data_IF_555769716027
#
_entry.id   IF_555769716027
#
_cell.length_a   1.000
_cell.length_b   1.000
_cell.length_c   1.000
_cell.angle_alpha   90.00
_cell.angle_beta   90.00
_cell.angle_gamma   90.00
#
_symmetry.space_group_name_H-M   'P 1'
#
loop_
_entity.id
_entity.type
_entity.pdbx_description
1 polymer ?
#
# COMPACT_ATOMS: atom_id res chain seq x y z
N UNK A 1 2.56 25.63 11.86
CA UNK A 1 2.94 24.12 13.02
C UNK A 1 3.20 24.21 14.21
N UNK A 2 3.04 23.30 14.91
CA UNK A 2 3.04 22.72 16.34
C UNK A 2 2.72 21.18 16.81
N UNK A 3 3.96 21.05 17.63
CA UNK A 3 3.60 19.47 18.10
C UNK A 3 3.10 19.40 19.62
N UNK A 4 1.79 18.71 20.11
CA UNK A 4 0.93 18.78 21.27
C UNK A 4 1.08 16.84 21.60
N UNK A 5 0.03 17.31 23.09
CA UNK A 5 0.30 15.64 23.15
C UNK A 5 -1.36 14.89 22.72
N UNK A 6 -1.50 13.75 22.45
CA UNK A 6 -2.61 13.00 22.30
C UNK A 6 -2.43 12.02 22.41
N UNK A 7 -3.84 11.24 23.40
CA UNK A 7 -4.16 10.25 23.88
C UNK A 7 -4.28 9.23 22.99
N UNK A 8 -4.69 9.36 21.83
CA UNK A 8 -5.16 8.90 20.38
C UNK A 8 -5.13 9.50 19.44
N UNK A 9 -5.63 9.03 17.88
CA UNK A 9 -5.31 9.64 16.96
C UNK A 9 -6.64 10.73 16.71
N UNK A 10 -7.43 10.45 17.47
CA UNK A 10 -8.99 10.93 17.37
C UNK A 10 -9.04 12.29 17.86
N UNK A 11 -7.58 12.20 19.16
CA UNK A 11 -7.69 12.96 20.42
C UNK A 11 -6.99 14.29 19.48
N UNK A 12 -6.07 13.88 18.59
CA UNK A 12 -5.22 14.08 17.88
C UNK A 12 -5.62 15.20 16.27
N UNK A 13 -6.50 14.34 15.87
CA UNK A 13 -7.60 15.11 14.75
C UNK A 13 -8.32 16.05 15.29
N UNK A 14 -8.85 16.25 16.30
CA UNK A 14 -9.70 16.81 17.26
C UNK A 14 -9.15 18.16 17.96
N UNK A 15 -7.43 18.18 18.13
CA UNK A 15 -7.04 19.17 18.41
C UNK A 15 -6.64 20.04 16.98
N UNK A 16 -6.35 19.35 15.87
CA UNK A 16 -6.15 20.07 14.50
C UNK A 16 -7.61 20.45 14.31
N UNK A 17 -8.79 20.26 14.50
CA UNK A 17 -9.73 20.62 14.30
C UNK A 17 -10.37 22.10 15.21
N UNK A 18 -9.72 22.28 15.98
CA UNK A 18 -9.73 23.13 17.29
C UNK A 18 -8.83 24.28 16.59
N UNK A 19 -7.89 23.79 16.18
CA UNK A 19 -6.60 24.77 15.86
C UNK A 19 -6.73 25.56 14.59
N UNK A 20 -6.67 27.08 14.66
CA UNK A 20 -6.45 27.75 13.45
C UNK A 20 -5.67 27.58 12.83
N UNK A 21 -6.06 27.29 11.13
CA UNK A 21 -4.80 27.30 10.14
C UNK A 21 -4.27 25.75 10.45
N UNK A 22 -4.63 24.46 10.92
CA UNK A 22 -4.35 23.29 10.82
C UNK A 22 -5.29 22.61 10.13
N UNK A 23 -5.03 21.92 8.88
CA UNK A 23 -5.32 21.08 7.82
C UNK A 23 -5.48 19.55 7.69
N UNK A 24 -4.32 19.32 8.55
CA UNK A 24 -3.49 17.97 8.31
C UNK A 24 -3.14 17.95 9.97
N UNK A 25 -2.96 16.45 10.33
CA UNK A 25 -2.28 16.19 11.36
C UNK A 25 -1.16 14.61 11.49
N UNK A 26 -0.45 14.52 12.42
CA UNK A 26 0.39 12.97 12.52
C UNK A 26 0.49 12.63 13.72
N UNK A 27 0.40 11.28 14.25
CA UNK A 27 -0.01 11.06 15.56
C UNK A 27 1.22 10.02 15.74
N UNK A 28 1.85 9.69 16.70
CA UNK A 28 2.84 8.76 17.18
C UNK A 28 2.08 7.71 18.15
N UNK A 29 1.72 6.64 17.59
CA UNK A 29 1.13 5.60 18.84
C UNK A 29 1.90 5.80 20.10
N UNK A 30 3.81 5.09 19.93
CA UNK A 30 4.85 5.16 21.03
C UNK A 30 4.74 6.23 21.64
N UNK A 31 4.31 7.93 21.10
CA UNK A 31 4.97 8.73 21.82
C UNK A 31 4.25 9.66 22.59
N UNK A 32 2.77 9.49 22.07
CA UNK A 32 1.60 10.14 21.98
C UNK A 32 1.81 11.47 21.43
N UNK A 33 2.76 11.85 20.68
CA UNK A 33 3.21 13.06 19.98
C UNK A 33 2.08 13.48 18.74
N UNK A 34 1.60 14.94 19.25
CA UNK A 34 0.57 14.85 17.75
C UNK A 34 1.24 16.07 17.25
N UNK A 35 1.15 15.99 15.80
CA UNK A 35 1.88 17.51 15.13
C UNK A 35 0.65 17.87 13.95
N UNK A 36 0.65 18.76 14.41
CA UNK A 36 -0.07 19.51 13.78
C UNK A 36 0.36 20.85 12.84
N UNK A 37 -0.20 20.27 11.54
CA UNK A 37 0.13 21.14 10.26
C UNK A 37 -0.91 21.62 9.47
N UNK A 38 -0.36 22.42 9.02
CA UNK A 38 -1.03 23.93 7.62
C UNK A 38 -1.18 23.19 6.63
N UNK A 39 -1.67 23.47 5.41
CA UNK A 39 -2.33 22.83 4.24
C UNK A 39 -0.72 22.87 3.24
N UNK A 40 -0.17 23.74 3.41
CA UNK A 40 1.64 23.70 2.65
C UNK A 40 2.27 22.86 2.94
N UNK A 41 1.36 22.35 4.44
CA UNK A 41 3.02 21.61 4.78
C UNK A 41 3.09 20.30 4.22
N UNK A 42 4.57 19.73 3.34
CA UNK A 42 5.24 18.51 2.99
C UNK A 42 4.73 17.48 3.30
N UNK A 43 3.91 15.93 3.14
CA UNK A 43 3.60 15.15 3.56
C UNK A 43 5.00 14.43 3.45
N UNK A 44 6.14 14.34 4.20
CA UNK A 44 6.95 13.49 4.25
C UNK A 44 6.90 12.03 4.40
N UNK A 45 6.99 10.74 3.49
CA UNK A 45 6.33 9.88 4.10
C UNK A 45 7.72 8.85 4.86
N UNK A 46 8.90 9.92 5.55
CA UNK A 46 9.75 9.80 6.46
C UNK A 46 8.79 8.81 7.94
N UNK A 47 9.11 7.22 7.33
CA UNK A 47 8.53 6.13 8.36
C UNK A 47 8.89 6.45 9.86
N UNK A 48 8.04 7.44 10.51
CA UNK A 48 8.25 6.78 11.84
C UNK A 48 7.41 6.30 11.98
N UNK A 49 8.22 5.24 12.62
CA UNK A 49 7.44 3.79 12.93
C UNK A 49 6.12 4.39 14.10
N UNK A 50 4.34 3.45 13.81
CA UNK A 50 3.79 3.70 14.30
C UNK A 50 2.76 5.52 14.21
N UNK A 51 3.69 5.85 13.39
CA UNK A 51 2.99 7.41 12.70
C UNK A 51 1.70 7.40 12.29
N UNK A 52 0.75 7.57 12.02
CA UNK A 52 -0.66 8.09 11.63
C UNK A 52 -1.30 9.41 11.18
N UNK A 53 -1.24 9.75 9.82
CA UNK A 53 -0.77 11.00 9.51
C UNK A 53 -2.54 11.58 8.88
N UNK A 54 -3.45 12.46 9.07
CA UNK A 54 -4.60 12.31 8.53
C UNK A 54 -4.89 14.09 8.14
N UNK A 55 -6.39 14.01 7.59
CA UNK A 55 -7.23 15.80 7.20
C UNK A 55 -7.10 15.78 8.77
N UNK A 56 -7.57 17.19 9.00
CA UNK A 56 -8.61 18.12 10.53
C UNK A 56 -9.93 17.31 10.12
N UNK A 57 -10.78 17.18 9.04
CA UNK A 57 -12.03 16.62 8.99
C UNK A 57 -11.81 15.15 8.11
N UNK A 58 -12.52 13.74 8.36
CA UNK A 58 -12.77 12.85 7.60
C UNK A 58 -14.37 13.50 6.52
N UNK A 59 -14.27 14.21 5.79
CA UNK A 59 -15.38 14.48 4.57
C UNK A 59 -15.77 13.10 4.31
N UNK A 60 -16.59 12.55 4.35
CA UNK A 60 -17.42 11.13 3.42
C UNK A 60 -17.71 11.43 2.27
N UNK A 61 -17.30 12.68 1.78
CA UNK A 61 -17.68 12.69 0.01
C UNK A 61 -16.38 11.49 -0.60
N UNK A 62 -17.32 9.98 -0.41
CA UNK A 62 -16.87 9.05 -1.13
C UNK A 62 -17.21 10.05 -3.24
N UNK A 63 -16.57 10.79 -3.10
CA UNK A 63 -15.97 11.14 -4.78
C UNK A 63 -15.42 9.85 -4.82
N UNK A 64 -15.96 8.99 -5.20
CA UNK A 64 -16.28 7.53 -6.37
C UNK A 64 -14.19 8.17 -6.61
N UNK A 65 -13.39 7.15 -5.66
CA UNK A 65 -11.90 6.66 -5.83
C UNK A 65 -11.34 6.76 -7.01
N UNK A 66 -12.66 6.08 -7.59
CA UNK A 66 -11.98 5.60 -9.41
C UNK A 66 -11.95 7.36 -9.90
N UNK A 67 -12.88 8.20 -10.10
CA UNK A 67 -12.78 9.95 -10.44
C UNK A 67 -11.92 10.59 -10.33
N UNK A 68 -11.38 10.63 -9.28
CA UNK A 68 -10.04 11.44 -8.84
C UNK A 68 -8.91 10.47 -9.56
N UNK A 69 -8.49 9.12 -9.70
CA UNK A 69 -7.68 8.97 -9.97
C UNK A 69 -8.00 8.42 -11.69
N UNK A 70 -8.75 8.53 -12.24
CA UNK A 70 -8.63 8.73 -13.62
C UNK A 70 -7.96 10.18 -14.24
N UNK A 71 -7.94 11.49 -13.48
CA UNK A 71 -7.55 12.33 -13.71
C UNK A 71 -6.03 12.20 -13.18
N UNK A 72 -5.63 11.82 -12.44
CA UNK A 72 -4.35 11.67 -11.62
C UNK A 72 -3.12 11.36 -12.62
N UNK A 73 -2.88 12.02 -13.57
CA UNK A 73 -1.71 11.96 -14.49
C UNK A 73 -0.52 12.91 -14.64
N UNK A 74 0.67 12.52 -14.37
CA UNK A 74 1.34 13.66 -14.72
C UNK A 74 1.77 14.96 -16.11
N UNK A 75 1.67 15.66 -15.67
CA UNK A 75 2.44 16.94 -16.70
C UNK A 75 3.52 16.79 -17.08
N UNK A 76 4.02 17.18 -18.52
CA UNK A 76 5.35 17.52 -18.70
C UNK A 76 6.19 17.93 -17.62
N UNK A 77 7.96 17.91 -17.41
CA UNK A 77 8.19 17.82 -16.09
C UNK A 77 8.21 17.11 -14.95
N UNK A 78 7.44 15.68 -15.38
CA UNK A 78 7.92 14.34 -14.25
C UNK A 78 8.72 13.59 -15.33
N UNK A 79 9.67 13.19 -14.78
CA UNK A 79 10.38 13.31 -13.31
C UNK A 79 10.96 14.84 -13.09
N UNK A 80 10.93 15.38 -12.31
CA UNK A 80 11.32 16.97 -12.30
C UNK A 80 12.72 16.70 -11.28
N UNK A 81 13.71 17.76 -11.24
CA UNK A 81 14.34 17.75 -10.83
C UNK A 81 14.85 17.67 -9.22
N UNK A 82 13.83 17.76 -8.83
CA UNK A 82 13.15 17.26 -7.10
C UNK A 82 12.49 16.28 -6.74
N UNK A 83 12.21 16.22 -5.54
CA UNK A 83 10.43 15.85 -5.60
C UNK A 83 9.52 16.50 -5.42
N UNK A 84 10.04 17.64 -4.57
CA UNK A 84 9.04 18.64 -4.93
C UNK A 84 8.25 19.17 -6.15
N UNK A 85 9.63 19.22 -6.90
CA UNK A 85 9.49 19.34 -9.01
C UNK A 85 8.17 18.42 -8.94
N UNK A 86 9.03 17.27 -9.04
CA UNK A 86 8.10 15.77 -9.62
C UNK A 86 6.45 15.53 -9.11
N UNK A 87 6.33 16.31 -7.72
CA UNK A 87 5.06 16.12 -7.04
C UNK A 87 4.25 17.32 -7.95
N UNK A 88 5.24 18.27 -7.94
CA UNK A 88 4.49 19.76 -8.74
C UNK A 88 3.91 19.22 -10.36
N UNK A 89 4.10 18.37 -10.57
CA UNK A 89 3.96 18.00 -12.23
C UNK A 89 2.52 16.96 -11.76
N UNK A 90 1.85 16.74 -10.70
CA UNK A 90 0.63 16.21 -10.50
C UNK A 90 -0.82 17.11 -10.51
N UNK A 91 -1.76 16.62 -10.91
CA UNK A 91 -3.15 17.93 -10.57
C UNK A 91 -2.91 18.12 -9.03
N UNK A 92 -2.87 16.93 -8.59
CA UNK A 92 -3.11 17.05 -6.90
C UNK A 92 -1.94 17.20 -6.01
N UNK A 93 -0.57 17.54 -7.17
CA UNK A 93 0.32 18.14 -6.03
C UNK A 93 1.24 17.23 -5.56
N UNK A 94 0.93 15.71 -6.28
CA UNK A 94 1.57 14.93 -5.36
C UNK A 94 1.20 13.48 -6.46
N UNK A 95 2.61 12.67 -6.49
CA UNK A 95 2.32 11.65 -6.76
C UNK A 95 1.70 10.38 -6.12
N UNK A 96 0.90 9.23 -7.01
CA UNK A 96 -0.14 8.45 -6.19
C UNK A 96 0.77 7.48 -5.09
N UNK A 97 0.24 7.36 -4.41
CA UNK A 97 0.32 6.45 -3.49
C UNK A 97 0.31 4.98 -3.64
N UNK A 98 1.08 4.14 -3.06
CA UNK A 98 0.57 2.11 -3.51
C UNK A 98 -0.94 2.30 -3.55
N UNK A 99 -1.63 1.45 -4.23
CA UNK A 99 -2.92 1.31 -4.28
C UNK A 99 -3.78 2.25 -3.97
N UNK A 100 -3.24 3.61 -4.61
CA UNK A 100 -4.02 5.27 -3.23
C UNK A 100 -5.90 4.98 -4.90
N UNK A 101 -5.91 4.41 -6.00
CA UNK A 101 -6.24 4.70 -6.29
C UNK A 101 -7.49 2.50 -6.54
N UNK A 102 -6.91 2.16 -5.74
CA UNK A 102 -7.63 0.65 -6.06
C UNK A 102 -9.08 0.85 -4.91
N UNK A 103 -9.85 0.30 -5.09
CA UNK A 103 -11.63 0.22 -4.87
C UNK A 103 -11.30 -0.27 -3.63
N UNK A 104 -11.93 1.24 -2.47
CA UNK A 104 -12.28 0.47 -1.27
C UNK A 104 -13.97 0.04 -0.86
N UNK A 105 -13.76 -0.77 -0.15
CA UNK A 105 -15.20 -1.29 0.83
C UNK A 105 -15.58 -0.56 1.42
N UNK A 106 -16.71 -0.29 2.18
CA UNK A 106 -17.61 0.52 3.04
C UNK A 106 -16.96 0.88 4.22
N UNK A 107 -16.20 0.24 4.63
CA UNK A 107 -15.35 0.29 5.77
C UNK A 107 -13.44 0.68 5.60
N UNK A 108 -13.46 0.58 4.53
CA UNK A 108 -11.87 1.25 4.17
C UNK A 108 -10.85 0.28 3.70
N UNK A 109 -11.57 -1.17 3.67
CA UNK A 109 -10.64 -2.60 3.16
C UNK A 109 -10.53 -2.31 1.52
N UNK A 110 -9.18 -2.42 1.04
CA UNK A 110 -9.26 -3.07 -0.59
C UNK A 110 -10.12 -3.99 -0.58
N UNK A 111 -11.03 -4.01 -1.82
CA UNK A 111 -11.68 -4.43 -2.74
C UNK A 111 -10.40 -5.77 -3.14
N UNK A 112 -11.15 -7.12 -2.84
CA UNK A 112 -10.79 -8.43 -3.74
C UNK A 112 -10.63 -8.07 -5.22
N UNK A 113 -9.73 -8.44 -6.08
CA UNK A 113 -9.29 -7.95 -7.40
C UNK A 113 -10.26 -9.27 -8.07
N UNK A 114 -11.10 -9.24 -9.24
CA UNK A 114 -11.45 -10.06 -9.85
C UNK A 114 -10.56 -10.85 -11.45
N UNK A 115 -9.84 -9.47 -11.30
CA UNK A 115 -8.47 -9.77 -12.08
C UNK A 115 -7.15 -10.38 -11.90
N UNK A 116 -6.54 -11.42 -11.72
CA UNK A 116 -5.53 -11.75 -11.21
C UNK A 116 -4.37 -12.79 -12.41
N UNK A 117 -3.94 -12.21 -12.46
CA UNK A 117 -3.04 -12.80 -13.62
C UNK A 117 -1.84 -13.54 -12.78
N UNK A 118 -1.65 -14.82 -13.56
CA UNK A 118 -0.31 -15.23 -13.30
C UNK A 118 0.33 -14.71 -14.43
N UNK A 119 2.11 -14.57 -13.35
CA UNK A 119 3.02 -13.84 -14.05
C UNK A 119 4.70 -15.26 -13.85
N UNK A 120 4.76 -15.97 -12.71
CA UNK A 120 5.24 -16.70 -12.68
C UNK A 120 4.64 -17.75 -12.19
N UNK A 121 5.05 -19.49 -12.60
CA UNK A 121 4.25 -20.26 -11.99
C UNK A 121 5.36 -21.56 -11.99
N UNK A 122 5.64 -22.24 -10.61
CA UNK A 122 6.20 -23.63 -10.87
C UNK A 122 5.51 -24.98 -11.36
N UNK A 123 4.72 -24.43 -11.83
CA UNK A 123 3.72 -25.50 -13.55
C UNK A 123 4.21 -25.20 -14.43
N UNK A 124 4.78 -23.83 -14.82
CA UNK A 124 5.05 -23.49 -16.26
C UNK A 124 6.88 -23.57 -16.43
N UNK A 125 7.58 -23.92 -15.12
CA UNK A 125 9.02 -24.01 -15.09
C UNK A 125 9.80 -22.88 -14.14
N UNK A 126 8.44 -21.76 -13.47
CA UNK A 126 9.46 -21.23 -12.80
C UNK A 126 9.68 -22.03 -11.38
N UNK A 127 10.62 -21.63 -10.79
CA UNK A 127 11.30 -22.85 -9.45
C UNK A 127 10.46 -22.26 -8.45
N UNK A 128 10.08 -21.19 -8.19
CA UNK A 128 9.08 -20.76 -7.16
C UNK A 128 10.09 -20.28 -5.70
N UNK A 129 11.11 -20.45 -5.71
CA UNK A 129 11.96 -20.93 -4.18
C UNK A 129 12.24 -19.81 -3.64
N UNK A 130 11.27 -18.67 -3.74
CA UNK A 130 11.58 -17.65 -2.43
C UNK A 130 12.03 -17.71 -1.25
N UNK A 131 12.50 -16.24 -0.61
CA UNK A 131 12.59 -16.48 0.56
C UNK A 131 11.92 -15.07 1.18
N UNK A 132 11.88 -14.77 2.51
CA UNK A 132 11.50 -13.56 2.84
C UNK A 132 10.02 -13.63 2.53
N UNK A 133 9.53 -14.81 2.69
CA UNK A 133 7.64 -14.97 2.76
C UNK A 133 7.01 -14.89 4.43
N UNK A 134 6.00 -14.20 4.33
CA UNK A 134 5.54 -14.38 5.67
C UNK A 134 4.25 -15.92 5.91
N UNK A 135 4.70 -16.29 6.84
CA UNK A 135 4.03 -17.36 7.15
C UNK A 135 2.19 -17.38 7.61
N UNK A 136 1.06 -17.84 6.20
CA UNK A 136 -0.30 -17.51 6.67
C UNK A 136 -0.90 -18.72 7.80
N UNK A 137 -1.15 -18.32 8.87
CA UNK A 137 -1.65 -18.89 10.32
C UNK A 137 -3.02 -19.53 9.91
N UNK A 138 -2.96 -20.78 9.78
CA UNK A 138 -4.15 -21.55 9.53
C UNK A 138 -4.52 -21.89 8.22
N UNK A 139 -3.48 -21.97 7.10
CA UNK A 139 -3.79 -21.86 5.74
C UNK A 139 -2.69 -22.76 5.13
N UNK A 140 -3.44 -23.74 4.89
CA UNK A 140 -2.49 -25.63 4.78
C UNK A 140 -3.22 -25.64 3.07
N UNK A 141 -2.08 -26.32 2.51
CA UNK A 141 -2.44 -26.64 1.44
C UNK A 141 -1.87 -25.24 0.18
N UNK A 142 -1.80 -26.47 -1.50
CA UNK A 142 -2.10 -25.76 -2.18
C UNK A 142 -3.44 -24.70 -2.88
N UNK A 143 -4.21 -25.72 -2.70
CA UNK A 143 -5.66 -24.57 -2.83
C UNK A 143 -5.95 -23.50 -2.29
N UNK A 144 -5.68 -23.34 -0.48
CA UNK A 144 -5.84 -22.88 0.07
C UNK A 144 -5.27 -21.39 0.06
N UNK A 145 -3.70 -21.66 0.20
CA UNK A 145 -2.83 -20.43 -0.40
C UNK A 145 -3.08 -19.74 -1.09
N UNK A 146 -2.86 -20.33 -2.76
CA UNK A 146 -3.40 -19.76 -3.77
C UNK A 146 -5.09 -18.61 -3.73
N UNK A 147 -5.76 -19.54 -3.41
CA UNK A 147 -7.34 -18.88 -2.80
C UNK A 147 -7.24 -17.94 -1.71
N UNK A 148 -5.80 -18.17 -1.03
CA UNK A 148 -5.96 -17.01 -0.12
C UNK A 148 -5.29 -15.44 -0.41
N UNK A 149 -4.01 -16.07 -1.75
CA UNK A 149 -3.27 -15.10 -1.64
C UNK A 149 -3.87 -14.18 -3.23
N UNK A 150 -4.72 -14.71 -4.23
CA UNK A 150 -5.58 -14.60 -5.14
C UNK A 150 -6.92 -13.46 -4.34
N UNK A 151 -7.53 -13.50 -3.19
CA UNK A 151 -8.50 -12.70 -2.78
C UNK A 151 -7.81 -11.57 -2.14
N UNK A 152 -6.72 -11.42 -1.67
CA UNK A 152 -5.67 -10.21 -1.06
C UNK A 152 -4.86 -9.78 -2.13
N UNK A 153 -5.73 -8.38 -2.28
CA UNK A 153 -5.14 -7.33 -3.69
C UNK A 153 -3.81 -7.05 -3.09
N UNK A 154 -2.79 -7.04 -1.94
CA UNK A 154 -1.95 -6.65 -1.54
C UNK A 154 -0.90 -8.10 -1.54
N UNK A 155 -1.29 -9.08 -1.69
CA UNK A 155 -0.19 -10.22 -2.21
C UNK A 155 0.08 -10.79 -3.34
N UNK A 156 1.21 -9.96 -4.00
CA UNK A 156 2.05 -10.38 -4.76
C UNK A 156 2.29 -11.50 -5.23
N UNK A 157 2.36 -12.85 -3.82
CA UNK A 157 3.18 -13.98 -4.58
C UNK A 157 2.93 -14.54 -3.32
N UNK A 158 2.60 -16.20 -3.65
CA UNK A 158 2.55 -17.65 -2.64
C UNK A 158 3.53 -18.53 -2.94
N UNK A 159 3.74 -19.49 -1.84
CA UNK A 159 4.47 -20.63 -1.97
C UNK A 159 3.99 -21.39 -0.72
N UNK A 160 4.11 -22.75 -1.51
CA UNK A 160 3.38 -23.50 -0.11
C UNK A 160 4.64 -24.07 0.17
N UNK A 161 5.39 -24.27 1.21
CA UNK A 161 6.39 -25.07 1.52
C UNK A 161 6.79 -26.35 2.11
N UNK A 162 7.42 -27.01 3.12
CA UNK A 162 7.41 -28.30 3.73
C UNK A 162 6.19 -28.33 4.49
N UNK A 163 5.61 -29.39 4.95
CA UNK A 163 4.06 -29.53 5.79
C UNK A 163 3.26 -29.34 5.40
N UNK A 164 2.87 -28.23 4.12
CA UNK A 164 2.04 -27.53 3.27
C UNK A 164 1.92 -26.58 3.50
N UNK A 165 2.47 -26.04 4.54
CA UNK A 165 2.24 -24.40 4.77
C UNK A 165 2.48 -23.75 4.23
N UNK A 166 1.66 -22.73 4.21
CA UNK A 166 1.66 -21.41 3.30
C UNK A 166 2.06 -20.03 3.60
N UNK A 167 2.62 -19.52 2.70
CA UNK A 167 3.62 -18.17 2.99
C UNK A 167 3.36 -17.38 1.41
N UNK A 168 2.85 -15.88 2.36
CA UNK A 168 2.68 -15.19 1.08
C UNK A 168 3.84 -13.68 1.59
N UNK A 169 4.47 -13.39 0.00
CA UNK A 169 4.52 -12.17 0.07
C UNK A 169 5.41 -11.75 -1.16
N UNK A 170 6.41 -10.94 -1.74
CA UNK A 170 6.63 -10.61 -2.63
C UNK A 170 8.51 -11.86 -3.13
N UNK A 171 8.80 -11.83 -1.78
CA UNK A 171 10.01 -12.48 -1.77
C UNK A 171 11.01 -11.79 -2.42
N UNK A 172 11.99 -12.49 -2.20
CA UNK A 172 13.51 -12.46 -3.25
C UNK A 172 14.18 -14.07 -3.41
N UNK A 173 14.92 -13.74 -3.95
CA UNK A 173 15.66 -14.87 -4.46
C UNK A 173 15.04 -16.45 -5.50
N UNK A 174 13.98 -16.03 -6.11
CA UNK A 174 13.02 -17.23 -6.18
C UNK A 174 13.58 -18.03 -7.01
N UNK A 175 14.82 -17.54 -7.51
CA UNK A 175 15.39 -18.69 -8.79
C UNK A 175 16.60 -19.44 -8.44
N UNK A 176 17.26 -19.54 -7.46
CA UNK A 176 17.86 -20.51 -6.79
C UNK A 176 18.24 -20.21 -5.31
N UNK A 177 17.46 -21.52 -4.80
CA UNK A 177 17.67 -21.50 -3.35
C UNK A 177 17.86 -23.25 -3.34
N UNK A 178 19.31 -23.56 -2.99
CA UNK A 178 19.71 -24.73 -2.90
C UNK A 178 19.13 -25.39 -1.17
N UNK A 179 18.60 -26.53 -1.20
CA UNK A 179 17.78 -27.90 -0.71
C UNK A 179 16.37 -27.06 -0.03
N UNK A 180 16.32 -26.43 -0.91
CA UNK A 180 14.56 -25.80 -1.12
C UNK A 180 13.71 -25.85 -2.52
N UNK A 181 12.71 -26.61 -2.69
CA UNK A 181 11.62 -26.33 -3.66
C UNK A 181 10.39 -26.44 -2.92
N UNK A 182 9.45 -25.35 -3.44
CA UNK A 182 8.41 -24.95 -3.03
C UNK A 182 7.45 -26.32 -3.66
N UNK A 183 5.97 -26.73 -3.16
CA UNK A 183 5.48 -27.68 -3.44
C UNK A 183 4.27 -26.94 -4.73
N UNK A 184 4.53 -26.02 -4.32
CA UNK A 184 3.72 -25.26 -5.60
C UNK A 184 4.04 -23.55 -5.01
N UNK A 185 4.83 -23.23 -6.06
CA UNK A 185 3.96 -21.23 -5.85
C UNK A 185 3.91 -20.42 -7.34
N UNK A 186 3.17 -19.46 -6.96
CA UNK A 186 2.98 -18.31 -8.10
C UNK A 186 3.50 -16.87 -7.43
N UNK A 187 3.88 -16.49 -8.69
CA UNK A 187 3.72 -14.45 -8.69
C UNK A 187 2.48 -14.34 -9.32
N UNK A 188 1.92 -13.50 -8.64
CA UNK A 188 0.83 -12.77 -9.09
C UNK A 188 0.77 -11.49 -9.33
N UNK A 189 -0.20 -11.09 -10.55
CA UNK A 189 -0.26 -9.39 -10.82
C UNK A 189 -2.19 -9.11 -10.26
N UNK A 190 -1.90 -8.15 -9.17
CA UNK A 190 -3.42 -7.87 -8.89
C UNK A 190 -4.03 -6.91 -9.82
N UNK A 191 -5.32 -6.74 -10.99
CA UNK A 191 -5.51 -5.67 -11.60
C UNK A 191 -4.94 -5.30 -12.95
N UNK A 192 -4.80 -4.87 -13.58
CA UNK A 192 -5.00 -4.19 -14.81
C UNK A 192 -3.14 -2.88 -14.47
N UNK A 193 -2.50 -2.71 -15.67
CA UNK A 193 -1.45 -1.67 -15.49
C UNK A 193 -1.97 -0.55 -16.38
N UNK A 194 -1.87 0.29 -15.55
CA UNK A 194 -2.12 1.90 -16.31
C UNK A 194 -1.05 2.67 -15.83
N UNK A 195 -0.61 2.93 -17.46
CA UNK A 195 0.66 3.79 -17.64
C UNK A 195 -0.16 4.82 -17.66
N UNK A 196 1.08 6.22 -16.48
CA UNK A 196 0.81 7.33 -16.58
C UNK A 196 1.38 8.25 -17.17
N UNK A 197 2.79 7.84 -17.65
CA UNK A 197 3.66 8.35 -18.45
C UNK A 197 4.49 7.16 -19.02
N UNK A 198 5.27 7.96 -20.37
CA UNK A 198 6.28 7.35 -20.66
C UNK A 198 7.27 8.20 -21.01
N UNK A 199 8.64 7.51 -20.80
CA UNK A 199 9.76 8.59 -20.57
C UNK A 199 10.72 8.43 -21.77
#
# INVERSE_FOLDING_TARGET
DGEVRAGSMLQCQALCRGKEGCSKFTFWLASHACHLSEASAISSTVGGAGAISGPVGCNQSVTTQADSCAAESPANGFPGLSARASDAAWPSGRQPDTLRCWPLDAVGNYQPCHLVKTLEDTSSGWPGKCRGLFQQEGVKGVKNCSESCRRSPSCPGWQVGLYELCFHGLGNECFVRPNFSPVAAQRLQHGGIRRLMDL
#
